data_IF_154510795768
#
_entry.id   IF_154510795768
#
_cell.length_a   1.000
_cell.length_b   1.000
_cell.length_c   1.000
_cell.angle_alpha   90.00
_cell.angle_beta   90.00
_cell.angle_gamma   90.00
#
_symmetry.space_group_name_H-M   'P 1'
#
loop_
_entity.id
_entity.type
_entity.pdbx_description
1 polymer ?
#
# COMPACT_ATOMS: atom_id res chain seq x y z
N UNK A 1 3.73 -5.84 3.65
CA UNK A 1 4.13 -4.94 4.81
C UNK A 1 2.88 -4.38 4.97
N UNK A 2 1.61 -4.20 4.35
CA UNK A 2 0.68 -3.71 4.74
C UNK A 2 -0.38 -4.23 6.00
N UNK A 3 0.14 -6.22 6.38
CA UNK A 3 -0.64 -7.03 6.86
C UNK A 3 -0.20 -6.29 8.42
N UNK A 4 1.27 -6.01 8.59
CA UNK A 4 2.20 -5.84 9.49
C UNK A 4 1.69 -4.47 10.43
N UNK A 5 1.83 -3.65 9.55
CA UNK A 5 0.93 -2.44 9.75
C UNK A 5 -0.55 -2.52 10.34
N UNK A 6 -0.89 -2.78 9.78
CA UNK A 6 -2.71 -3.09 10.87
C UNK A 6 -2.88 -4.31 11.72
N UNK A 7 -1.37 -5.00 12.05
CA UNK A 7 -1.48 -5.57 12.89
C UNK A 7 -0.35 -4.46 14.65
N UNK A 8 -0.15 -3.54 14.12
CA UNK A 8 0.60 -2.54 14.73
C UNK A 8 -0.27 -2.03 15.21
N UNK A 9 -0.81 -0.73 14.63
CA UNK A 9 -1.74 0.23 14.23
C UNK A 9 -3.24 0.02 14.89
N UNK A 10 -3.89 -0.99 14.18
CA UNK A 10 -5.16 -1.10 14.18
C UNK A 10 -5.66 -1.98 15.86
N UNK A 11 -6.67 -2.21 16.57
CA UNK A 11 -7.64 -2.98 17.80
C UNK A 11 -7.67 -4.15 17.16
N UNK A 12 -7.61 -5.11 18.15
CA UNK A 12 -8.17 -6.56 17.35
C UNK A 12 -9.70 -6.54 17.13
N UNK A 13 -10.38 -5.62 17.31
CA UNK A 13 -11.77 -5.44 16.10
C UNK A 13 -11.62 -5.02 14.90
N UNK A 14 -10.83 -4.00 14.91
CA UNK A 14 -10.54 -3.43 13.81
C UNK A 14 -9.68 -3.70 12.25
N UNK A 15 -9.16 -4.89 13.02
CA UNK A 15 -8.01 -5.49 12.00
C UNK A 15 -9.25 -6.47 10.55
N UNK A 16 -9.96 -7.35 11.33
CA UNK A 16 -10.79 -7.87 10.16
C UNK A 16 -10.78 -6.86 9.30
N UNK A 17 -11.98 -5.60 9.45
CA UNK A 17 -11.94 -4.77 8.40
C UNK A 17 -10.73 -4.51 7.44
N UNK A 18 -9.74 -3.68 8.28
CA UNK A 18 -8.88 -3.17 7.47
C UNK A 18 -8.26 -4.35 6.51
N UNK A 19 -8.10 -5.67 7.23
CA UNK A 19 -7.71 -6.95 6.09
C UNK A 19 -8.70 -6.87 5.18
N UNK A 20 -10.38 -6.99 5.02
CA UNK A 20 -11.15 -6.87 3.92
C UNK A 20 -10.67 -5.89 3.23
N UNK A 21 -10.51 -4.48 3.79
CA UNK A 21 -10.92 -3.35 2.58
C UNK A 21 -9.47 -3.68 1.54
N UNK A 22 -8.36 -4.35 2.38
CA UNK A 22 -7.50 -4.17 1.47
C UNK A 22 -7.39 -5.37 0.37
N UNK A 23 -8.39 -6.79 0.91
CA UNK A 23 -8.60 -7.51 0.04
C UNK A 23 -9.77 -7.38 -1.20
N UNK A 24 -10.68 -6.35 -0.91
CA UNK A 24 -11.45 -6.20 -1.47
C UNK A 24 -11.32 -5.49 -2.87
N UNK A 25 -10.19 -4.40 -2.25
CA UNK A 25 -9.30 -3.55 -2.97
C UNK A 25 -8.53 -4.08 -4.33
N UNK A 26 -7.93 -5.06 -3.67
CA UNK A 26 -7.09 -6.05 -4.30
C UNK A 26 -8.06 -6.87 -5.78
N UNK A 27 -8.95 -7.49 -4.93
CA UNK A 27 -9.81 -8.10 -5.90
C UNK A 27 -10.59 -7.45 -6.67
N UNK A 28 -11.19 -5.82 -6.38
CA UNK A 28 -11.51 -5.01 -7.55
C UNK A 28 -10.75 -4.53 -8.55
N UNK A 29 -9.54 -4.05 -8.01
CA UNK A 29 -8.44 -3.84 -9.36
C UNK A 29 -7.88 -5.21 -9.81
N UNK A 30 -7.59 -5.95 -9.73
CA UNK A 30 -7.55 -7.60 -10.51
C UNK A 30 -8.97 -7.60 -11.65
N UNK A 31 -10.63 -7.32 -11.37
CA UNK A 31 -11.57 -7.67 -12.27
C UNK A 31 -11.25 -6.11 -13.03
N UNK A 32 -11.31 -5.14 -12.61
CA UNK A 32 -11.04 -3.65 -13.43
C UNK A 32 -9.90 -3.73 -14.23
N UNK A 33 -8.96 -4.05 -13.35
CA UNK A 33 -6.97 -3.91 -14.22
C UNK A 33 -7.11 -4.86 -14.95
N UNK A 34 -7.91 -6.16 -15.03
CA UNK A 34 -7.61 -7.52 -16.23
C UNK A 34 -8.49 -6.39 -17.48
N UNK A 35 -9.82 -5.86 -17.07
CA UNK A 35 -10.50 -5.30 -18.23
C UNK A 35 -9.80 -4.23 -19.21
N UNK A 36 -9.48 -3.21 -18.18
CA UNK A 36 -9.02 -2.22 -18.58
C UNK A 36 -7.67 -2.17 -19.38
N UNK A 37 -7.18 -3.14 -18.92
CA UNK A 37 -5.23 -3.46 -19.90
C UNK A 37 -5.96 -4.51 -20.98
N UNK A 38 -6.67 -4.84 -21.24
CA UNK A 38 -7.29 -5.77 -22.62
C UNK A 38 -7.80 -4.42 -23.67
N UNK A 39 -8.52 -3.53 -22.60
CA UNK A 39 -9.11 -2.00 -23.71
C UNK A 39 -7.69 -1.87 -24.20
N UNK A 40 -7.13 -1.19 -23.58
CA UNK A 40 -5.72 0.00 -23.94
C UNK A 40 -5.22 -1.36 -24.81
N UNK A 41 -5.12 -2.34 -24.36
CA UNK A 41 -4.31 -3.06 -25.60
C UNK A 41 -4.62 -3.23 -26.76
N UNK A 42 -6.05 -3.31 -27.29
CA UNK A 42 -6.60 -3.41 -28.49
C UNK A 42 -6.62 -1.93 -29.39
N UNK A 43 -5.81 -0.73 -28.61
CA UNK A 43 -5.91 0.51 -28.87
C UNK A 43 -4.77 0.78 -29.48
N UNK A 44 -3.81 0.28 -28.89
CA UNK A 44 -1.80 0.57 -28.61
C UNK A 44 -1.10 -0.71 -28.88
N UNK A 45 -1.54 -1.69 -28.68
CA UNK A 45 -0.49 -2.75 -28.18
C UNK A 45 -0.03 -3.22 -26.66
N UNK A 46 0.11 -3.98 -26.18
CA UNK A 46 0.83 -3.89 -24.69
C UNK A 46 1.72 -2.79 -24.25
N UNK A 47 2.35 -2.05 -24.88
CA UNK A 47 3.29 -0.84 -24.72
C UNK A 47 1.76 0.06 -24.19
N UNK A 48 1.04 0.51 -24.87
CA UNK A 48 -0.24 1.27 -24.84
C UNK A 48 -0.85 1.01 -23.55
N UNK A 49 -1.35 -0.25 -22.89
CA UNK A 49 -1.58 -0.54 -22.35
C UNK A 49 -0.49 -0.50 -21.16
N UNK A 50 0.65 -0.69 -20.92
CA UNK A 50 1.18 -0.64 -19.90
C UNK A 50 1.83 1.04 -19.00
N UNK A 51 1.77 1.90 -20.01
CA UNK A 51 1.84 2.56 -19.85
C UNK A 51 0.37 3.41 -19.85
N UNK A 52 -0.34 3.08 -20.00
CA UNK A 52 -1.64 3.83 -20.04
C UNK A 52 -2.38 3.20 -18.90
N UNK A 53 -1.86 2.04 -17.95
CA UNK A 53 -2.53 1.82 -16.76
C UNK A 53 -1.55 1.73 -15.76
N UNK A 54 -0.42 1.73 -16.07
CA UNK A 54 0.57 2.00 -14.99
C UNK A 54 1.16 3.82 -14.57
N UNK A 55 0.62 4.92 -15.53
CA UNK A 55 0.44 5.67 -15.61
C UNK A 55 -0.57 6.78 -14.32
N UNK A 56 -1.66 6.36 -14.55
CA UNK A 56 -2.42 6.63 -13.41
C UNK A 56 -2.24 6.05 -12.03
N UNK A 57 -2.00 4.47 -11.90
CA UNK A 57 -1.59 3.95 -10.49
C UNK A 57 -0.30 4.28 -9.93
N UNK A 58 0.76 5.21 -10.83
CA UNK A 58 1.61 5.79 -9.83
C UNK A 58 0.83 7.29 -9.47
N UNK A 59 0.29 8.06 -10.19
CA UNK A 59 -0.26 9.20 -9.94
C UNK A 59 -1.14 9.48 -8.37
N UNK A 60 -1.70 8.10 -8.88
CA UNK A 60 -3.11 7.93 -7.51
C UNK A 60 -1.74 7.40 -6.14
N UNK A 61 -1.23 6.74 -6.28
CA UNK A 61 -0.20 6.11 -5.21
C UNK A 61 0.37 7.56 -5.09
N UNK A 62 1.25 8.56 -5.54
CA UNK A 62 1.84 9.98 -5.35
C UNK A 62 0.65 10.65 -4.60
N UNK A 63 -0.54 11.00 -5.63
CA UNK A 63 -1.40 11.77 -4.38
C UNK A 63 -1.54 11.04 -3.16
N UNK A 64 -1.97 9.97 -2.85
CA UNK A 64 -2.09 8.91 -1.38
C UNK A 64 -1.36 9.18 -0.52
N UNK A 65 0.14 9.34 -0.99
CA UNK A 65 1.14 9.02 -0.07
C UNK A 65 1.13 10.83 -0.12
N UNK A 66 1.38 11.58 -0.37
CA UNK A 66 1.05 13.23 -0.39
C UNK A 66 0.42 13.61 0.45
N UNK A 67 -0.85 12.90 0.61
CA UNK A 67 -2.02 13.22 1.65
C UNK A 67 -1.82 12.48 2.92
N UNK A 68 -1.76 11.00 2.44
CA UNK A 68 -1.98 10.05 3.58
C UNK A 68 -0.33 10.26 4.15
N UNK A 69 0.94 10.62 3.98
CA UNK A 69 1.94 10.38 4.87
C UNK A 69 2.05 12.31 5.79
N UNK A 70 1.98 11.48 7.14
CA UNK A 70 1.83 12.77 8.20
C UNK A 70 3.33 13.29 8.16
N UNK A 71 3.22 14.45 8.04
CA UNK A 71 4.57 15.46 7.82
C UNK A 71 5.45 14.88 9.51
N UNK A 72 6.48 14.43 8.38
CA UNK A 72 7.63 13.71 9.74
C UNK A 72 7.78 14.90 10.93
N UNK A 73 6.87 14.76 11.82
CA UNK A 73 7.54 15.69 12.75
C UNK A 73 8.33 14.44 13.52
N UNK A 74 9.45 15.43 13.74
CA UNK A 74 10.93 14.39 13.93
C UNK A 74 10.76 13.91 15.34
N UNK A 75 11.22 12.31 15.68
CA UNK A 75 10.78 11.75 16.92
C UNK A 75 10.80 10.19 15.87
N UNK A 76 11.76 9.81 15.94
CA UNK A 76 12.54 8.62 16.01
C UNK A 76 13.76 7.63 16.89
N UNK A 77 13.99 8.18 17.87
CA UNK A 77 14.73 7.48 18.75
C UNK A 77 14.10 6.30 18.86
N UNK A 78 13.20 5.76 19.31
CA UNK A 78 12.78 4.56 19.78
C UNK A 78 12.91 3.05 19.10
N UNK A 79 13.18 3.12 18.00
CA UNK A 79 13.56 1.74 17.24
C UNK A 79 14.74 1.41 17.78
N UNK A 80 15.69 2.53 18.15
CA UNK A 80 17.48 1.62 18.55
C UNK A 80 17.35 1.78 20.08
N UNK A 81 16.64 1.96 21.06
CA UNK A 81 16.61 1.85 22.08
C UNK A 81 16.52 0.50 23.00
N UNK A 82 15.08 0.01 22.37
CA UNK A 82 14.55 -1.27 21.93
C UNK A 82 15.34 -2.58 21.42
N UNK A 83 16.25 -2.25 20.42
CA UNK A 83 17.50 -3.30 19.93
C UNK A 83 18.41 -3.57 20.75
N UNK A 84 18.68 -2.17 21.48
CA UNK A 84 20.19 -2.14 22.65
C UNK A 84 19.83 -2.89 24.06
N UNK A 85 18.17 -3.08 24.59
CA UNK A 85 17.88 -3.58 25.65
C UNK A 85 17.52 -4.99 25.29
N UNK A 86 17.28 -5.46 24.01
CA UNK A 86 17.33 -6.69 24.00
C UNK A 86 18.32 -7.78 23.87
N UNK A 87 19.76 -6.71 23.66
CA UNK A 87 21.13 -7.43 23.21
C UNK A 87 21.49 -7.39 25.60
N UNK A 88 21.21 -6.33 25.79
CA UNK A 88 21.60 -6.61 27.41
C UNK A 88 20.96 -7.38 28.45
N UNK A 89 19.95 -8.31 27.95
CA UNK A 89 19.39 -9.21 28.59
C UNK A 89 19.38 -10.82 28.10
N UNK A 90 20.32 -10.88 27.28
CA UNK A 90 21.23 -12.15 27.37
C UNK A 90 22.32 -12.13 27.67
#
# INVERSE_FOLDING_TARGET
>A
MAMTLIAEYFPLEGRARAVSWIIAGGSLAYVVGSQAIVFLARMGGWRAAYLGFVTPVILMSFVLAWIGLPKASGGTREGYGSFMEGFKAG
#
